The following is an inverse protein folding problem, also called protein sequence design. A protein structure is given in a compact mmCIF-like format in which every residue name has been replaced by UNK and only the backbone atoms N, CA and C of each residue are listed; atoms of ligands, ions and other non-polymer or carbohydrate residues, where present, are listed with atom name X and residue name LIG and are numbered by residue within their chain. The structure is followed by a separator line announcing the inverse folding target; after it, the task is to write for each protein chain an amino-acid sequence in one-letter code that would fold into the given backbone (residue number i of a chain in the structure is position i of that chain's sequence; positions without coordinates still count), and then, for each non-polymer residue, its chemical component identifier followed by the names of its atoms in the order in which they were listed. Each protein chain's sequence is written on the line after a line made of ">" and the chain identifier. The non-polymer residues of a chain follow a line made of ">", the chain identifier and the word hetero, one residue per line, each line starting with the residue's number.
data_IF_816159317621
#
_entry.id   IF_816159317621
#
_cell.length_a   1.000
_cell.length_b   1.000
_cell.length_c   1.000
_cell.angle_alpha   90.00
_cell.angle_beta   90.00
_cell.angle_gamma   90.00
#
_symmetry.space_group_name_H-M   'P 1'
#
loop_
_entity.id
_entity.type
_entity.pdbx_description
1 polymer ?
#
# COMPACT_ATOMS: atom_id res chain seq x y z
N UNK A 1 -42.64 7.14 2.07
CA UNK A 1 -42.00 6.64 1.13
C UNK A 1 -42.10 5.37 0.74
N UNK A 2 -41.91 5.04 -0.74
CA UNK A 2 -42.07 4.05 -1.81
C UNK A 2 -41.06 2.90 -1.03
N UNK A 3 -41.44 1.71 -1.00
CA UNK A 3 -40.18 0.88 -0.70
C UNK A 3 -39.19 0.64 -1.74
N UNK A 4 -39.79 1.34 -3.02
CA UNK A 4 -38.77 0.76 -4.64
C UNK A 4 -37.84 1.65 -4.06
N UNK A 5 -38.24 2.81 -3.82
CA UNK A 5 -37.20 4.08 -3.67
C UNK A 5 -35.95 3.66 -2.54
N UNK A 6 -36.44 3.04 -1.34
CA UNK A 6 -35.33 2.38 -0.23
C UNK A 6 -34.64 1.57 -1.13
N UNK A 7 -35.26 0.95 -1.64
CA UNK A 7 -34.50 -0.46 -2.32
C UNK A 7 -33.60 0.27 -3.36
N UNK A 8 -33.89 1.29 -4.42
CA UNK A 8 -33.25 1.82 -5.40
C UNK A 8 -31.20 2.93 -4.59
N UNK A 9 -32.13 3.66 -3.33
CA UNK A 9 -30.99 3.90 -2.64
C UNK A 9 -30.20 2.91 -1.83
N UNK A 10 -30.49 1.48 -1.31
CA UNK A 10 -29.36 0.43 -0.75
C UNK A 10 -28.94 -0.45 -2.03
N UNK A 11 -29.22 -0.44 -3.47
CA UNK A 11 -28.96 -1.27 -4.20
C UNK A 11 -27.81 -0.29 -4.91
N UNK A 12 -27.63 1.75 -4.47
CA UNK A 12 -27.04 2.37 -4.68
C UNK A 12 -25.78 2.42 -4.06
N UNK A 13 -26.09 2.29 -2.87
CA UNK A 13 -24.97 2.25 -1.55
C UNK A 13 -24.40 1.14 -1.72
N UNK A 14 -24.64 -0.11 -1.58
CA UNK A 14 -23.55 -1.29 -1.95
C UNK A 14 -22.97 -1.74 -3.18
N UNK A 15 -23.03 -1.01 -4.18
CA UNK A 15 -21.97 -0.64 -5.40
C UNK A 15 -20.71 -0.71 -5.23
N UNK A 16 -20.20 -1.52 -4.22
CA UNK A 16 -18.42 -1.69 -4.48
C UNK A 16 -18.12 -1.67 -6.19
N UNK A 17 -17.46 -0.99 -6.54
CA UNK A 17 -16.85 -1.05 -8.17
C UNK A 17 -16.33 -2.45 -8.33
N UNK A 18 -16.63 -3.46 -9.41
CA UNK A 18 -15.87 -4.54 -9.81
C UNK A 18 -15.68 -4.42 -11.04
N UNK A 19 -14.35 -4.91 -10.96
CA UNK A 19 -13.45 -4.86 -12.26
C UNK A 19 -13.62 -6.20 -13.07
N UNK A 20 -13.99 -6.46 -14.07
CA UNK A 20 -14.27 -7.49 -15.00
C UNK A 20 -12.49 -7.52 -15.56
N UNK A 21 -12.22 -8.80 -15.24
CA UNK A 21 -10.63 -9.31 -15.74
C UNK A 21 -10.68 -10.55 -16.38
N UNK A 22 -9.85 -10.85 -17.70
CA UNK A 22 -10.03 -11.98 -18.29
C UNK A 22 -8.28 -12.86 -18.07
N UNK A 23 -8.54 -14.03 -17.60
CA UNK A 23 -7.55 -14.69 -17.03
C UNK A 23 -7.24 -15.94 -18.30
N UNK A 24 -6.03 -16.33 -18.43
CA UNK A 24 -6.13 -17.97 -18.84
C UNK A 24 -5.73 -18.69 -18.34
N UNK A 25 -6.22 -20.47 -18.14
CA UNK A 25 -5.97 -21.30 -17.14
C UNK A 25 -5.60 -21.85 -18.14
N UNK A 26 -4.73 -23.33 -17.05
CA UNK A 26 -4.55 -24.23 -17.50
C UNK A 26 -5.46 -25.15 -17.53
N UNK A 27 -5.66 -26.37 -18.68
CA UNK A 27 -6.58 -26.98 -18.38
C UNK A 27 -6.71 -28.16 -16.93
N UNK A 28 -5.75 -28.21 -16.12
CA UNK A 28 -5.96 -28.77 -14.68
C UNK A 28 -6.29 -27.76 -13.89
N UNK A 29 -6.09 -26.11 -14.39
CA UNK A 29 -6.36 -25.38 -13.06
C UNK A 29 -8.00 -25.23 -13.25
N UNK A 30 -8.62 -25.40 -15.01
CA UNK A 30 -9.93 -25.22 -14.87
C UNK A 30 -10.70 -26.27 -14.53
N UNK A 31 -9.98 -27.96 -15.15
CA UNK A 31 -10.85 -28.95 -14.28
C UNK A 31 -10.77 -28.72 -12.98
N UNK A 32 -10.43 -28.32 -11.89
CA UNK A 32 -10.09 -28.22 -10.86
C UNK A 32 -11.06 -26.94 -10.07
N UNK A 33 -11.52 -26.00 -10.78
CA UNK A 33 -12.46 -24.96 -10.29
C UNK A 33 -13.15 -25.35 -10.98
N UNK A 34 -14.10 -26.36 -11.88
CA UNK A 34 -15.05 -26.64 -11.88
C UNK A 34 -15.64 -27.84 -11.11
N UNK A 35 -14.63 -28.65 -10.78
CA UNK A 35 -15.01 -29.57 -9.93
C UNK A 35 -15.31 -28.81 -7.85
N UNK A 36 -14.39 -27.67 -7.89
CA UNK A 36 -14.52 -27.48 -6.43
C UNK A 36 -16.05 -26.32 -6.80
N UNK A 37 -15.89 -26.00 -7.65
CA UNK A 37 -17.43 -25.31 -7.95
C UNK A 37 -18.85 -25.77 -7.83
N UNK A 38 -18.70 -27.09 -8.50
CA UNK A 38 -19.96 -28.58 -8.02
C UNK A 38 -19.93 -28.67 -6.45
N UNK A 39 -18.62 -29.14 -6.06
CA UNK A 39 -18.79 -29.42 -4.96
C UNK A 39 -19.24 -28.68 -3.90
N UNK A 40 -19.03 -27.43 -4.17
CA UNK A 40 -19.44 -26.07 -3.22
C UNK A 40 -21.04 -25.67 -3.86
N UNK A 41 -21.64 -25.78 -4.70
CA UNK A 41 -22.49 -25.65 -5.22
C UNK A 41 -22.60 -24.16 -5.69
N UNK A 42 -21.60 -23.44 -5.88
CA UNK A 42 -20.80 -21.86 -6.61
C UNK A 42 -21.21 -22.06 -8.40
N UNK A 43 -20.72 -21.08 -9.22
CA UNK A 43 -20.77 -20.82 -10.34
C UNK A 43 -19.51 -20.68 -10.41
N UNK A 44 -18.44 -20.51 -11.43
CA UNK A 44 -17.54 -21.07 -11.82
C UNK A 44 -16.84 -19.66 -11.38
N UNK A 45 -17.57 -18.48 -11.69
CA UNK A 45 -16.90 -17.36 -11.73
C UNK A 45 -16.63 -16.78 -9.82
N UNK A 46 -18.09 -17.31 -8.96
CA UNK A 46 -17.73 -17.36 -7.68
C UNK A 46 -16.88 -17.98 -6.70
N UNK A 47 -16.57 -19.38 -7.72
CA UNK A 47 -15.28 -20.10 -6.89
C UNK A 47 -14.61 -19.69 -7.15
N UNK A 48 -13.82 -19.38 -8.52
CA UNK A 48 -13.10 -18.54 -8.53
C UNK A 48 -12.42 -17.31 -7.93
N UNK A 49 -13.88 -16.84 -7.73
CA UNK A 49 -13.22 -15.44 -6.67
C UNK A 49 -13.18 -15.68 -5.48
N UNK A 50 -13.64 -16.71 -4.79
CA UNK A 50 -13.27 -17.05 -3.43
C UNK A 50 -12.00 -17.58 -3.06
N UNK A 51 -11.63 -18.28 -3.96
CA UNK A 51 -10.16 -18.60 -4.12
C UNK A 51 -9.55 -17.68 -4.52
N UNK A 52 -9.59 -16.83 -5.35
CA UNK A 52 -8.69 -15.66 -5.17
C UNK A 52 -8.66 -14.83 -3.90
N UNK A 53 -9.87 -14.51 -3.03
CA UNK A 53 -10.20 -14.32 -2.43
C UNK A 53 -8.98 -14.53 -0.93
N UNK A 54 -8.88 -16.01 -1.11
CA UNK A 54 -8.59 -16.73 0.20
C UNK A 54 -6.90 -16.71 0.03
N UNK A 55 -6.51 -16.84 -1.49
CA UNK A 55 -4.98 -16.41 -1.87
C UNK A 55 -4.24 -15.25 -1.69
N UNK A 56 -5.32 -13.97 -1.65
CA UNK A 56 -4.69 -12.59 -1.91
C UNK A 56 -4.71 -12.71 -0.01
N UNK A 57 -5.34 -13.07 0.90
CA UNK A 57 -5.37 -12.98 2.24
C UNK A 57 -3.96 -13.97 2.88
N UNK A 58 -4.32 -15.33 2.47
CA UNK A 58 -2.79 -15.91 2.73
C UNK A 58 -1.53 -15.36 2.63
N UNK A 59 -1.66 -14.67 0.61
CA UNK A 59 -0.53 -13.75 0.62
C UNK A 59 -0.31 -12.58 1.24
N UNK A 60 -0.85 -11.76 1.83
CA UNK A 60 -1.30 -10.96 2.68
C UNK A 60 0.01 -11.26 3.83
N UNK A 61 -0.79 -12.08 4.48
CA UNK A 61 -0.42 -13.00 6.07
C UNK A 61 1.11 -13.43 5.86
N UNK A 62 1.53 -14.10 4.64
CA UNK A 62 2.94 -14.40 4.57
C UNK A 62 3.97 -13.34 4.41
N UNK A 63 3.27 -12.01 3.59
CA UNK A 63 4.24 -10.80 3.23
C UNK A 63 4.01 -10.30 4.47
N UNK A 64 3.14 -10.08 5.75
CA UNK A 64 3.41 -9.81 7.14
C UNK A 64 4.51 -10.47 7.81
N UNK A 65 4.05 -11.37 7.71
CA UNK A 65 5.06 -12.50 8.34
C UNK A 65 6.37 -12.33 8.31
N UNK A 66 7.25 -12.05 7.05
CA UNK A 66 8.15 -11.78 6.25
C UNK A 66 8.63 -10.70 7.10
N UNK A 67 7.86 -9.65 7.11
CA UNK A 67 8.00 -8.01 7.45
C UNK A 67 8.66 -8.40 8.80
N UNK A 68 7.63 -9.03 9.87
CA UNK A 68 7.67 -8.93 11.44
C UNK A 68 9.35 -9.83 11.35
N UNK A 69 9.82 -10.66 10.98
CA UNK A 69 11.07 -11.59 10.69
C UNK A 69 12.33 -10.59 10.02
N UNK A 70 12.05 -9.58 8.99
CA UNK A 70 12.86 -9.21 8.78
C UNK A 70 12.90 -7.49 9.78
N UNK A 71 11.88 -6.91 10.36
CA UNK A 71 12.05 -6.30 11.78
C UNK A 71 12.54 -6.63 12.61
N UNK A 72 12.66 -8.04 13.34
CA UNK A 72 13.46 -8.32 13.89
C UNK A 72 14.54 -8.14 14.32
N UNK A 73 15.22 -8.72 12.88
CA UNK A 73 16.39 -8.66 12.38
C UNK A 73 17.14 -7.51 12.22
N UNK A 74 16.60 -6.44 12.05
CA UNK A 74 16.90 -5.33 11.36
C UNK A 74 16.95 -3.91 12.81
N UNK A 75 16.42 -4.04 13.57
CA UNK A 75 16.81 -3.49 15.05
C UNK A 75 17.96 -4.00 15.97
N UNK A 76 18.27 -5.40 14.97
CA UNK A 76 19.14 -5.61 16.02
C UNK A 76 20.72 -4.85 14.97
N UNK A 77 20.72 -4.39 13.90
CA UNK A 77 21.56 -3.84 13.04
C UNK A 77 21.31 -1.95 12.97
N UNK A 78 20.81 -1.29 13.77
CA UNK A 78 20.49 -0.29 13.99
C UNK A 78 21.57 0.71 14.92
N UNK A 79 22.39 -0.12 15.18
CA UNK A 79 24.06 0.89 15.08
C UNK A 79 24.47 1.09 14.19
N UNK A 80 24.95 2.27 13.74
CA UNK A 80 25.71 2.56 12.88
C UNK A 80 24.84 3.14 11.42
N UNK A 81 24.44 4.28 11.08
CA UNK A 81 24.31 5.08 9.80
C UNK A 81 24.68 6.29 10.61
N UNK A 82 26.06 6.73 9.84
CA UNK A 82 26.55 7.91 10.23
C UNK A 82 25.88 9.22 9.38
N UNK A 83 24.77 9.57 10.55
CA UNK A 83 24.01 11.30 9.71
C UNK A 83 23.38 10.84 8.37
N UNK A 84 23.64 10.29 7.59
CA UNK A 84 23.16 10.29 6.26
C UNK A 84 21.03 10.10 6.13
N UNK A 85 20.55 10.66 5.73
CA UNK A 85 19.35 10.09 5.63
C UNK A 85 18.86 9.41 4.61
N UNK A 86 17.77 8.51 5.52
CA UNK A 86 17.53 7.14 4.84
C UNK A 86 16.40 7.28 4.32
N UNK A 87 16.01 6.48 3.23
CA UNK A 87 14.74 6.77 2.25
C UNK A 87 13.97 5.41 2.60
N UNK A 88 12.68 5.98 2.50
CA UNK A 88 11.65 5.47 2.61
C UNK A 88 10.38 5.34 1.43
N UNK A 89 10.24 3.94 1.18
CA UNK A 89 8.80 3.87 0.37
C UNK A 89 7.60 3.67 1.14
N UNK A 90 6.23 4.52 1.08
CA UNK A 90 4.98 4.63 2.17
C UNK A 90 4.27 4.76 1.14
N UNK A 91 3.47 3.09 1.22
CA UNK A 91 2.27 3.32 0.26
C UNK A 91 0.77 4.26 0.89
N UNK A 92 0.38 4.85 0.36
CA UNK A 92 -0.59 5.68 -0.29
C UNK A 92 -2.27 4.95 0.59
N UNK A 93 -2.15 3.79 0.95
CA UNK A 93 -3.41 3.24 0.96
C UNK A 93 -4.55 3.14 0.57
N UNK A 94 -4.03 3.56 -0.89
CA UNK A 94 -5.62 4.00 -1.84
C UNK A 94 -6.12 2.91 -2.31
N UNK A 95 -5.51 1.56 -2.07
CA UNK A 95 -6.27 0.22 -1.96
C UNK A 95 -7.49 0.32 -1.59
N UNK A 96 -7.20 0.76 -0.08
CA UNK A 96 -8.79 0.24 1.03
C UNK A 96 -8.66 2.00 0.89
N UNK A 97 -8.46 3.25 1.17
CA UNK A 97 -9.06 4.36 1.26
C UNK A 97 -8.68 5.33 0.18
N UNK A 98 -9.29 5.80 -0.89
CA UNK A 98 -9.23 7.11 -1.99
C UNK A 98 -9.19 8.22 -1.28
N UNK A 99 -10.15 8.70 -0.02
CA UNK A 99 -9.68 9.63 0.55
C UNK A 99 -8.05 9.85 1.58
N UNK A 100 -7.59 8.52 1.92
CA UNK A 100 -7.01 8.62 2.55
C UNK A 100 -5.47 8.95 1.74
N UNK A 101 -5.47 8.03 1.16
CA UNK A 101 -4.74 8.80 -0.57
C UNK A 101 -4.71 10.21 -0.76
N UNK A 102 -6.08 10.71 -1.09
CA UNK A 102 -5.85 12.08 -1.64
C UNK A 102 -5.51 13.34 0.01
N UNK A 103 -5.88 12.74 1.15
CA UNK A 103 -5.56 13.49 1.89
C UNK A 103 -4.08 13.50 2.06
N UNK A 104 -2.95 12.30 1.85
CA UNK A 104 -1.62 12.32 2.25
C UNK A 104 -0.90 13.47 0.87
N UNK A 105 -1.79 13.22 -0.16
CA UNK A 105 -1.26 13.98 -1.51
C UNK A 105 -1.28 15.50 -1.35
N UNK A 106 -2.88 15.75 -0.55
CA UNK A 106 -3.10 17.49 -0.51
C UNK A 106 -2.35 18.06 0.61
N UNK A 107 -2.33 17.33 1.85
CA UNK A 107 -1.52 18.29 2.66
C UNK A 107 -0.14 17.70 2.53
N UNK A 108 0.39 16.78 2.12
CA UNK A 108 2.08 16.52 1.94
C UNK A 108 2.37 15.63 3.39
N UNK A 109 1.45 14.59 3.46
CA UNK A 109 1.84 13.93 4.78
C UNK A 109 2.00 12.62 4.48
N UNK A 110 3.19 11.93 5.14
CA UNK A 110 3.57 10.56 5.46
C UNK A 110 2.72 9.64 6.55
N UNK A 111 1.29 9.47 6.03
CA UNK A 111 0.48 8.78 7.08
C UNK A 111 0.55 7.27 7.04
N UNK A 112 0.03 6.48 7.93
CA UNK A 112 -1.03 5.30 7.81
C UNK A 112 -1.71 5.21 8.98
N UNK A 113 -2.54 4.04 8.96
CA UNK A 113 -3.79 3.77 9.50
C UNK A 113 -4.00 2.29 10.09
N UNK A 114 -4.62 2.28 11.43
CA UNK A 114 -4.73 0.94 12.22
C UNK A 114 -3.47 0.21 12.31
N UNK A 115 -3.76 -1.03 13.19
CA UNK A 115 -2.51 -1.97 13.41
C UNK A 115 -1.28 -1.50 13.60
N UNK A 116 -0.32 -2.32 13.86
CA UNK A 116 1.17 -1.59 14.13
C UNK A 116 1.84 -1.29 13.23
N UNK A 117 1.65 -1.54 11.87
CA UNK A 117 2.18 -0.54 10.45
C UNK A 117 2.05 0.52 11.07
N UNK A 118 1.08 1.41 11.89
CA UNK A 118 1.11 2.94 11.81
C UNK A 118 2.13 3.21 12.77
N UNK A 119 2.66 2.60 13.20
CA UNK A 119 4.12 2.52 14.00
C UNK A 119 5.53 2.54 13.17
N UNK A 120 5.34 2.75 11.64
CA UNK A 120 5.98 2.77 10.90
C UNK A 120 6.89 4.26 10.65
N UNK A 121 6.00 5.06 10.93
CA UNK A 121 5.45 6.34 10.84
C UNK A 121 6.82 7.24 11.83
N UNK A 122 6.50 6.80 12.81
CA UNK A 122 7.31 7.22 13.58
C UNK A 122 8.86 6.86 13.56
N UNK A 123 9.16 5.72 12.68
CA UNK A 123 10.79 5.76 12.43
C UNK A 123 11.38 6.34 11.80
N UNK A 124 10.52 7.77 11.14
CA UNK A 124 10.72 8.64 10.01
C UNK A 124 11.60 9.47 10.87
N UNK A 125 12.80 9.95 10.75
CA UNK A 125 13.65 10.54 11.47
C UNK A 125 13.73 11.82 10.55
N UNK A 126 14.06 13.16 11.16
CA UNK A 126 14.28 14.34 10.72
C UNK A 126 15.12 13.92 9.26
N UNK A 127 14.70 14.75 7.81
CA UNK A 127 15.47 14.69 6.90
C UNK A 127 15.49 13.15 6.01
N UNK A 128 14.99 12.10 6.82
CA UNK A 128 14.90 10.81 5.97
C UNK A 128 13.42 11.57 4.63
N UNK A 129 14.03 10.66 3.29
CA UNK A 129 13.04 10.75 2.62
C UNK A 129 11.97 9.88 2.15
N UNK A 130 10.60 10.25 2.22
CA UNK A 130 9.89 9.62 2.15
C UNK A 130 9.36 9.86 0.65
N UNK A 131 9.17 8.38 -0.17
CA UNK A 131 8.34 8.44 -1.27
C UNK A 131 7.07 7.92 -1.44
N UNK A 132 6.17 8.67 -1.53
CA UNK A 132 4.59 8.40 -1.59
C UNK A 132 4.45 7.29 -2.67
N UNK A 133 3.66 6.01 -2.65
CA UNK A 133 3.73 4.81 -3.63
C UNK A 133 2.00 4.80 -3.44
N UNK A 134 1.62 4.67 -4.97
CA UNK A 134 0.38 4.77 -5.23
C UNK A 134 0.02 3.35 -5.87
N UNK A 135 -0.57 2.17 -5.10
CA UNK A 135 -1.02 0.93 -5.87
C UNK A 135 -1.19 1.24 -7.25
N UNK A 136 -0.89 0.43 -8.09
CA UNK A 136 -1.06 0.54 -10.08
C UNK A 136 -0.65 1.51 -10.51
N UNK A 137 -0.15 2.95 -9.76
CA UNK A 137 0.54 3.84 -10.74
C UNK A 137 1.96 4.22 -10.43
N UNK A 138 2.61 3.89 -8.96
CA UNK A 138 4.10 4.16 -8.85
C UNK A 138 4.28 4.82 -7.66
N UNK A 139 5.43 5.03 -7.61
CA UNK A 139 5.60 6.66 -6.87
C UNK A 139 5.44 8.19 -7.92
N UNK A 140 4.48 8.80 -6.77
CA UNK A 140 3.53 9.85 -7.14
C UNK A 140 4.18 10.77 -6.63
N UNK A 141 4.55 11.13 -5.53
CA UNK A 141 5.45 12.54 -4.66
C UNK A 141 6.65 11.54 -3.94
N UNK A 142 7.21 12.60 -3.27
CA UNK A 142 8.07 12.59 -2.04
C UNK A 142 7.93 13.77 -1.21
N UNK A 143 8.60 13.75 -0.18
CA UNK A 143 8.79 14.43 0.93
C UNK A 143 9.97 14.28 1.91
N UNK A 144 10.19 15.53 2.57
CA UNK A 144 11.52 14.93 3.90
C UNK A 144 10.80 14.57 5.51
N UNK A 145 10.38 13.96 5.92
CA UNK A 145 10.84 13.76 7.44
C UNK A 145 11.08 14.92 7.89
N UNK A 146 9.95 15.03 9.12
CA UNK A 146 10.79 16.35 10.17
C UNK A 146 10.68 15.56 11.38
N UNK A 147 10.63 14.28 11.00
CA UNK A 147 10.81 13.27 12.79
C UNK A 147 9.94 13.51 13.94
N UNK A 148 8.59 14.76 13.49
CA UNK A 148 7.83 15.26 14.63
C UNK A 148 6.65 13.69 14.18
N UNK A 149 5.93 13.13 15.04
CA UNK A 149 4.85 12.31 14.51
C UNK A 149 3.48 12.68 15.55
N UNK A 150 2.77 12.86 14.54
CA UNK A 150 1.14 13.44 15.10
C UNK A 150 0.39 12.28 15.18
N UNK A 151 -0.64 12.15 16.02
CA UNK A 151 -1.79 11.31 16.21
C UNK A 151 -2.98 11.68 15.42
N UNK A 152 -3.74 11.18 15.07
CA UNK A 152 -4.93 11.98 15.10
C UNK A 152 -6.21 10.37 15.20
N UNK A 153 -7.59 11.05 15.59
CA UNK A 153 -8.53 9.83 15.49
C UNK A 153 -8.87 9.60 13.86
N UNK A 154 -9.14 8.46 13.07
CA UNK A 154 -9.58 7.81 12.13
C UNK A 154 -10.79 7.23 12.32
N UNK A 155 -11.67 7.41 11.32
CA UNK A 155 -12.85 7.04 11.13
C UNK A 155 -13.87 6.61 12.69
N UNK A 156 -13.73 7.50 14.13
CA UNK A 156 -14.21 7.45 14.90
C UNK A 156 -13.15 7.03 15.73
N UNK A 157 -12.10 6.47 15.71
CA UNK A 157 -11.21 5.46 16.51
C UNK A 157 -10.28 6.54 16.95
N UNK A 158 -9.32 6.88 18.63
CA UNK A 158 -8.67 7.60 18.59
C UNK A 158 -7.42 6.68 18.23
N UNK A 159 -6.39 7.90 18.38
CA UNK A 159 -4.68 7.65 17.53
C UNK A 159 -4.66 6.20 16.50
N UNK A 160 -5.69 6.10 15.95
CA UNK A 160 -5.65 5.35 14.57
C UNK A 160 -4.95 5.57 13.59
N UNK A 161 -4.35 7.46 13.43
CA UNK A 161 -3.86 7.32 12.19
C UNK A 161 -2.31 8.24 12.92
N UNK A 162 -1.29 7.35 12.38
CA UNK A 162 -0.10 8.40 12.91
C UNK A 162 0.05 8.72 11.49
N UNK A 163 0.83 10.17 11.75
CA UNK A 163 1.52 10.60 10.37
C UNK A 163 2.31 11.78 10.59
N UNK A 164 3.16 12.55 10.10
CA UNK A 164 4.16 13.20 9.50
C UNK A 164 3.97 14.16 8.81
N UNK A 165 3.94 15.69 9.38
CA UNK A 165 3.94 16.47 7.58
C UNK A 165 5.22 16.60 6.87
N UNK A 166 5.54 16.29 5.66
CA UNK A 166 6.60 16.04 4.79
C UNK A 166 7.45 17.82 4.58
N UNK A 167 8.58 17.92 4.89
CA UNK A 167 8.96 19.21 4.10
C UNK A 167 9.60 19.07 2.70
N UNK A 168 9.62 20.05 2.33
CA UNK A 168 9.84 19.72 0.91
C UNK A 168 8.70 19.03 -0.32
N UNK A 169 7.85 18.89 0.18
CA UNK A 169 6.39 17.82 -0.52
C UNK A 169 6.55 18.62 -2.11
N UNK A 170 6.53 17.46 -3.33
CA UNK A 170 6.54 17.50 -4.03
C UNK A 170 5.72 16.19 -4.95
N UNK A 171 4.39 16.47 -6.23
CA UNK A 171 3.90 15.68 -6.86
C UNK A 171 5.13 15.55 -8.04
N UNK A 172 5.05 14.60 -8.34
CA UNK A 172 5.33 14.11 -9.43
C UNK A 172 4.32 14.83 -10.34
N UNK A 173 4.78 15.02 -12.19
CA UNK A 173 3.64 15.55 -12.99
C UNK A 173 3.79 13.84 -13.72
N UNK A 174 5.21 13.15 -13.66
CA UNK A 174 5.48 11.84 -14.21
C UNK A 174 5.60 10.87 -13.21
N UNK A 175 4.51 9.64 -12.94
CA UNK A 175 5.12 8.97 -11.41
C UNK A 175 6.19 7.75 -12.37
N UNK A 176 6.90 7.21 -11.28
CA UNK A 176 7.79 6.44 -11.29
C UNK A 176 7.25 4.90 -11.29
N UNK A 177 6.90 4.78 -12.06
CA UNK A 177 6.23 2.53 -12.08
C UNK A 177 7.19 1.59 -11.62
N UNK A 178 6.38 0.86 -11.24
CA UNK A 178 7.19 -0.10 -9.68
C UNK A 178 8.02 -1.17 -10.95
N UNK A 179 8.08 -0.61 -11.86
CA UNK A 179 9.43 -1.48 -13.18
C UNK A 179 10.09 -0.85 -12.90
N UNK A 180 9.70 0.44 -12.90
CA UNK A 180 11.42 1.42 -13.49
C UNK A 180 11.85 2.01 -12.09
N UNK A 181 11.04 1.43 -10.69
CA UNK A 181 12.00 1.98 -9.67
C UNK A 181 12.87 0.71 -9.18
N UNK A 182 11.97 -0.55 -9.78
CA UNK A 182 12.80 -1.73 -9.65
C UNK A 182 14.02 -1.84 -10.56
N UNK A 183 13.92 -1.17 -11.49
CA UNK A 183 14.97 -1.26 -12.70
C UNK A 183 16.09 0.06 -12.26
N UNK A 184 15.69 1.58 -11.40
CA UNK A 184 16.33 2.11 -10.58
C UNK A 184 17.30 1.56 -9.24
N UNK A 185 16.52 1.17 -8.60
CA UNK A 185 17.18 0.17 -7.58
C UNK A 185 18.16 -0.79 -8.20
N UNK A 186 17.81 -1.47 -9.32
CA UNK A 186 18.47 -2.89 -9.61
C UNK A 186 18.08 -4.07 -8.50
N UNK A 187 17.21 -3.80 -7.69
CA UNK A 187 17.01 -5.19 -7.44
C UNK A 187 15.01 -5.27 -6.74
N UNK A 188 14.73 -6.23 -6.32
CA UNK A 188 12.90 -6.48 -6.18
C UNK A 188 12.59 -5.71 -5.24
N UNK A 189 11.60 -5.05 -5.55
CA UNK A 189 11.04 -4.15 -4.00
C UNK A 189 9.49 -4.77 -3.60
N UNK A 190 9.33 -5.12 -2.62
CA UNK A 190 8.06 -5.34 -2.19
C UNK A 190 7.48 -4.05 -1.46
N UNK A 191 6.20 -3.79 -2.58
CA UNK A 191 5.21 -2.48 -2.63
C UNK A 191 3.92 -2.87 -1.81
N UNK A 192 3.85 -4.01 -1.56
CA UNK A 192 2.49 -4.52 -0.76
C UNK A 192 2.47 -4.24 0.57
N UNK A 193 3.62 -3.57 1.40
CA UNK A 193 3.83 -3.42 2.59
C UNK A 193 3.59 -2.38 2.94
N UNK A 194 3.14 -1.49 4.31
CA UNK A 194 2.82 -0.17 5.10
C UNK A 194 3.74 0.78 3.91
N UNK A 195 5.13 0.35 4.89
CA UNK A 195 6.50 1.07 4.64
C UNK A 195 7.35 0.52 4.33
N UNK A 196 8.41 0.76 3.22
CA UNK A 196 9.73 0.06 3.04
C UNK A 196 10.94 0.56 3.13
N UNK A 197 12.03 0.31 3.60
CA UNK A 197 12.74 0.73 3.39
C UNK A 197 13.04 0.61 1.97
N UNK A 198 14.91 1.60 1.55
CA UNK A 198 15.34 1.77 0.37
C UNK A 198 16.59 2.53 1.01
N UNK A 199 17.94 1.62 0.94
CA UNK A 199 18.69 1.83 1.52
C UNK A 199 19.66 3.02 0.22
N UNK A 200 19.16 2.67 -0.78
CA UNK A 200 19.83 2.59 -2.02
C UNK A 200 18.59 3.92 -2.69
N UNK A 201 17.89 4.55 -1.97
CA UNK A 201 16.44 5.41 -2.62
C UNK A 201 17.49 6.69 -3.05
N UNK A 202 18.51 7.01 -3.03
CA UNK A 202 19.33 8.58 -3.40
C UNK A 202 19.06 8.21 -4.84
N UNK A 203 19.20 6.58 -5.38
CA UNK A 203 19.01 6.42 -6.87
C UNK A 203 17.47 7.12 -7.56
N UNK A 204 16.65 6.73 -6.86
CA UNK A 204 15.61 7.39 -7.07
C UNK A 204 15.49 9.16 -7.12
N UNK A 205 16.23 9.19 -6.15
CA UNK A 205 16.23 10.87 -5.37
C UNK A 205 16.64 11.50 -6.84
N UNK A 206 17.67 11.42 -7.20
CA UNK A 206 18.56 11.18 -7.78
C UNK A 206 17.98 11.85 -9.60
N UNK A 207 17.37 10.70 -9.53
CA UNK A 207 16.71 10.39 -11.15
C UNK A 207 15.34 11.47 -11.29
N UNK A 208 14.60 11.50 -10.62
CA UNK A 208 13.54 13.07 -9.93
C UNK A 208 13.98 14.04 -10.30
N UNK A 209 15.36 14.33 -9.53
CA UNK A 209 15.94 15.66 -9.69
C UNK A 209 16.15 15.56 -10.82
N UNK A 210 16.76 15.05 -12.08
CA UNK A 210 16.81 15.17 -13.13
C UNK A 210 16.09 15.55 -14.34
N UNK A 211 14.89 15.68 -14.00
CA UNK A 211 13.78 15.90 -14.70
C UNK A 211 13.52 17.09 -14.72
#
# INVERSE_FOLDING_TARGET
>A
MSELTDIIRRAQSAKKELIASTIRLAPEEQSFIEEFAEQCSLTRQEAMRQLMRAGIQQAIEAIEQLNESERLNRDADASETNGAPRFHILNTNKRHSIESHQRMLKEGIAAAFYGDWKLNIDRIQKNDVVFLYENGKGIVAYGKGTGETLKAEYEGNADECHYQVLSDFKVLEEPLSAAEVRTILDRNVVFLRTMSGAPDGQKIFDRIQAE
#
